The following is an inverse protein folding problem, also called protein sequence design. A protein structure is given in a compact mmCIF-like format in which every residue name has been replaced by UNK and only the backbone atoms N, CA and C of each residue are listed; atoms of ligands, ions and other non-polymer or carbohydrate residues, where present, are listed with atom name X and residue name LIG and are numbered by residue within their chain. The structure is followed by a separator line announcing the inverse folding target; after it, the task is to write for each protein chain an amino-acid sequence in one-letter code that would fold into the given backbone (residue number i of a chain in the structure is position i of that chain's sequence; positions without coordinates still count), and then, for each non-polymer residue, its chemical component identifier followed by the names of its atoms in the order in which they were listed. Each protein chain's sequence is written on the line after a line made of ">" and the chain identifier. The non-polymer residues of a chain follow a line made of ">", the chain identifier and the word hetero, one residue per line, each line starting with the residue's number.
data_IF_707385130877
#
_entry.id   IF_707385130877
#
_cell.length_a   1.000
_cell.length_b   1.000
_cell.length_c   1.000
_cell.angle_alpha   90.00
_cell.angle_beta   90.00
_cell.angle_gamma   90.00
#
_symmetry.space_group_name_H-M   'P 1'
#
loop_
_entity.id
_entity.type
_entity.pdbx_description
1 polymer ?
#
# COMPACT_ATOMS: atom_id res chain seq x y z
N UNK A 1 34.45 -52.65 25.45
CA UNK A 1 35.68 -51.41 25.65
C UNK A 1 34.92 -50.69 24.26
N UNK A 2 33.97 -49.74 24.43
CA UNK A 2 33.46 -49.23 22.99
C UNK A 2 34.44 -47.64 23.71
N UNK A 3 34.93 -47.43 22.50
CA UNK A 3 36.17 -46.04 22.01
C UNK A 3 34.97 -45.36 22.24
N UNK A 4 34.91 -44.56 22.70
CA UNK A 4 34.61 -42.86 22.88
C UNK A 4 35.32 -42.14 21.93
N UNK A 5 35.15 -41.92 20.66
CA UNK A 5 35.95 -40.98 19.71
C UNK A 5 35.80 -39.62 20.14
N UNK A 6 36.77 -38.91 20.46
CA UNK A 6 36.40 -37.69 20.62
C UNK A 6 35.48 -37.16 19.07
N UNK A 7 34.89 -35.79 19.29
CA UNK A 7 34.63 -35.20 18.01
C UNK A 7 35.85 -34.43 17.28
N UNK A 8 36.16 -34.52 16.45
CA UNK A 8 37.25 -33.81 15.60
C UNK A 8 36.93 -32.06 15.37
N UNK A 9 37.60 -31.46 15.48
CA UNK A 9 37.47 -29.75 15.22
C UNK A 9 36.84 -29.64 13.98
N UNK A 10 37.02 -30.70 12.94
CA UNK A 10 36.59 -30.44 11.50
C UNK A 10 35.40 -30.97 11.77
N UNK A 11 34.64 -31.82 12.87
CA UNK A 11 33.27 -32.31 12.74
C UNK A 11 32.60 -31.32 13.46
N UNK A 12 33.30 -30.13 13.89
CA UNK A 12 32.50 -29.79 14.91
C UNK A 12 32.00 -28.56 13.83
N UNK A 13 33.21 -28.12 13.14
CA UNK A 13 32.86 -27.14 11.94
C UNK A 13 32.23 -27.54 11.17
N UNK A 14 32.14 -28.61 10.82
CA UNK A 14 31.09 -28.98 9.57
C UNK A 14 29.53 -28.86 10.24
N UNK A 15 29.33 -29.46 11.09
CA UNK A 15 27.83 -29.59 11.93
C UNK A 15 27.43 -27.86 12.30
N UNK A 16 28.32 -26.34 12.09
CA UNK A 16 28.06 -24.99 12.68
C UNK A 16 27.72 -24.78 10.89
N UNK A 17 28.38 -25.28 9.81
CA UNK A 17 28.42 -25.01 8.22
C UNK A 17 26.87 -25.39 8.25
N UNK A 18 26.65 -26.62 8.46
CA UNK A 18 25.52 -27.18 7.93
C UNK A 18 24.17 -26.56 8.89
N UNK A 19 24.34 -25.84 9.94
CA UNK A 19 23.35 -25.50 10.95
C UNK A 19 23.00 -23.83 10.28
N UNK A 20 23.85 -23.29 10.05
CA UNK A 20 24.00 -21.95 9.53
C UNK A 20 23.30 -22.26 7.87
N UNK A 21 23.69 -22.93 6.93
CA UNK A 21 22.74 -23.53 5.51
C UNK A 21 21.58 -23.74 6.24
N UNK A 22 21.22 -24.16 7.46
CA UNK A 22 19.70 -24.83 7.48
C UNK A 22 18.84 -23.65 8.04
N UNK A 23 19.50 -22.60 9.12
CA UNK A 23 19.04 -21.44 9.17
C UNK A 23 18.47 -20.31 8.06
N UNK A 24 19.40 -19.71 7.09
CA UNK A 24 19.47 -19.49 5.83
C UNK A 24 18.09 -19.60 5.28
N UNK A 25 18.31 -21.16 4.77
CA UNK A 25 16.64 -21.89 4.23
C UNK A 25 15.48 -22.10 5.20
N UNK A 26 15.57 -21.87 6.40
CA UNK A 26 14.46 -21.21 6.70
C UNK A 26 13.93 -20.28 6.93
N UNK A 27 15.01 -19.18 7.36
CA UNK A 27 15.02 -17.63 6.87
C UNK A 27 14.39 -17.31 5.84
N UNK A 28 14.28 -17.89 4.75
CA UNK A 28 14.04 -17.55 3.20
C UNK A 28 12.70 -17.46 3.52
N UNK A 29 12.20 -19.53 3.90
CA UNK A 29 11.29 -19.74 3.81
C UNK A 29 10.22 -19.16 4.75
N UNK A 30 10.94 -18.70 5.62
CA UNK A 30 10.03 -17.83 6.50
C UNK A 30 9.35 -16.52 5.35
N UNK A 31 10.78 -15.66 5.37
CA UNK A 31 10.21 -14.48 4.68
C UNK A 31 9.13 -14.69 3.40
N UNK A 32 9.57 -15.34 2.56
CA UNK A 32 8.54 -16.04 1.71
C UNK A 32 7.10 -16.05 2.27
N UNK A 33 7.01 -17.28 3.67
CA UNK A 33 5.76 -16.97 3.80
C UNK A 33 4.74 -15.46 4.46
N UNK A 34 5.74 -14.60 5.01
CA UNK A 34 5.31 -13.58 5.94
C UNK A 34 4.88 -12.42 4.40
N UNK A 35 5.62 -12.89 3.18
CA UNK A 35 5.74 -11.64 1.82
C UNK A 35 4.41 -12.77 1.10
N UNK A 36 4.16 -13.84 1.45
CA UNK A 36 2.95 -14.42 0.73
C UNK A 36 1.40 -13.97 1.88
N UNK A 37 1.14 -14.24 3.38
CA UNK A 37 0.95 -13.74 4.15
C UNK A 37 0.46 -11.80 4.16
N UNK A 38 1.39 -11.05 3.44
CA UNK A 38 1.41 -9.71 3.48
C UNK A 38 0.55 -9.29 2.38
N UNK A 39 0.73 -10.02 1.04
CA UNK A 39 0.19 -9.88 0.19
C UNK A 39 -1.51 -10.57 -0.09
N UNK A 40 -1.64 -11.96 0.60
CA UNK A 40 -3.31 -12.14 1.13
C UNK A 40 -4.31 -10.97 1.95
N UNK A 41 -3.04 -10.64 2.73
CA UNK A 41 -3.89 -9.57 3.71
C UNK A 41 -4.07 -8.29 3.08
N UNK A 42 -3.04 -7.85 2.58
CA UNK A 42 -3.38 -6.53 1.51
C UNK A 42 -4.74 -7.22 0.36
N UNK A 43 -4.94 -7.73 -0.26
CA UNK A 43 -5.33 -8.03 -1.34
C UNK A 43 -6.80 -8.47 -0.61
N UNK A 44 -7.52 -9.02 0.49
CA UNK A 44 -8.17 -8.43 1.48
C UNK A 44 -8.81 -8.01 1.75
N UNK A 45 -8.15 -6.56 2.18
CA UNK A 45 -8.52 -5.22 2.04
C UNK A 45 -8.99 -4.92 1.49
N UNK A 46 -7.96 -4.63 0.71
CA UNK A 46 -8.26 -4.31 -1.32
C UNK A 46 -10.19 -4.67 -1.46
N UNK A 47 -9.87 -5.86 -1.53
CA UNK A 47 -11.38 -6.43 -2.00
C UNK A 47 -12.22 -6.19 -1.03
N UNK A 48 -12.37 -5.83 0.33
CA UNK A 48 -13.50 -5.80 1.17
C UNK A 48 -13.35 -4.29 0.90
N UNK A 49 -12.66 -2.91 0.95
CA UNK A 49 -12.75 -1.98 0.46
C UNK A 49 -13.32 -2.07 -1.62
N UNK A 50 -13.12 -2.70 -1.63
CA UNK A 50 -13.60 -2.58 -3.12
C UNK A 50 -15.32 -2.97 -2.97
N UNK A 51 -15.55 -4.24 -2.16
CA UNK A 51 -17.21 -4.27 -2.28
C UNK A 51 -17.85 -3.07 -1.05
N UNK A 52 -17.08 -3.00 -0.83
CA UNK A 52 -17.50 -1.72 0.41
C UNK A 52 -18.04 -0.29 -0.47
N UNK A 53 -17.31 -0.22 -1.10
CA UNK A 53 -17.48 0.80 -1.93
C UNK A 53 -18.87 0.65 -3.12
N UNK A 54 -18.49 -0.88 -3.61
CA UNK A 54 -19.83 -0.98 -4.88
C UNK A 54 -20.88 -0.99 -3.55
N UNK A 55 -21.21 -1.88 -2.72
CA UNK A 55 -22.63 -1.90 -1.92
C UNK A 55 -23.06 -0.42 -1.55
N UNK A 56 -21.84 0.27 -1.09
CA UNK A 56 -22.16 1.56 -0.73
C UNK A 56 -22.74 2.60 -1.76
N UNK A 57 -22.29 2.41 -2.90
CA UNK A 57 -23.15 2.97 -4.22
C UNK A 57 -24.01 2.24 -4.67
N UNK A 58 -24.62 1.25 -4.67
CA UNK A 58 -25.49 0.44 -4.59
C UNK A 58 -26.53 1.09 -3.61
N UNK A 59 -26.44 1.02 -2.48
CA UNK A 59 -26.78 2.03 -1.32
C UNK A 59 -27.81 3.45 -1.57
N UNK A 60 -26.64 4.40 -2.17
CA UNK A 60 -26.75 5.70 -2.64
C UNK A 60 -27.68 5.69 -3.80
N UNK A 61 -27.66 4.54 -4.59
CA UNK A 61 -28.75 4.76 -6.09
C UNK A 61 -30.25 4.53 -5.31
N UNK A 62 -29.98 3.42 -4.76
CA UNK A 62 -31.55 2.77 -4.31
C UNK A 62 -32.18 3.75 -3.07
N UNK A 63 -31.44 4.63 -1.94
CA UNK A 63 -32.16 5.85 -1.65
C UNK A 63 -32.40 7.16 -2.68
N UNK A 64 -31.79 7.26 -3.63
CA UNK A 64 -31.57 8.21 -4.92
C UNK A 64 -33.22 7.51 -5.36
N UNK A 65 -33.44 6.52 -5.49
CA UNK A 65 -34.76 5.66 -6.15
C UNK A 65 -35.99 5.91 -5.14
N UNK A 66 -35.75 5.39 -4.18
CA UNK A 66 -36.72 5.92 -2.88
C UNK A 66 -37.21 7.44 -2.78
N UNK A 67 -36.12 8.34 -2.67
CA UNK A 67 -36.54 10.02 -2.54
C UNK A 67 -37.11 10.16 -3.71
N UNK A 68 -36.90 10.00 -4.90
CA UNK A 68 -37.74 9.66 -6.04
C UNK A 68 -38.90 9.59 -5.89
N UNK A 69 -39.12 8.59 -6.05
CA UNK A 69 -40.74 7.62 -5.49
C UNK A 69 -41.23 8.66 -4.39
N UNK A 70 -40.85 8.78 -3.18
CA UNK A 70 -41.44 9.95 -2.30
C UNK A 70 -41.59 11.11 -2.64
N UNK A 71 -41.08 11.58 -3.59
CA UNK A 71 -41.49 13.11 -3.91
C UNK A 71 -42.13 13.12 -4.94
N UNK A 72 -42.38 12.26 -6.22
CA UNK A 72 -43.28 11.46 -6.60
C UNK A 72 -44.68 11.30 -6.37
N UNK A 73 -45.04 11.38 -4.61
CA UNK A 73 -46.12 11.47 -4.62
C UNK A 73 -46.80 13.10 -4.19
N UNK A 74 -45.64 13.68 -4.26
CA UNK A 74 -46.39 15.10 -4.34
C UNK A 74 -46.00 16.25 -4.84
N UNK A 75 -45.29 16.20 -5.96
CA UNK A 75 -44.68 16.80 -7.18
C UNK A 75 -44.62 16.02 -8.48
N UNK A 76 -45.23 16.10 -9.66
CA UNK A 76 -44.71 15.65 -10.74
C UNK A 76 -43.55 15.07 -11.14
N UNK A 77 -43.83 13.90 -11.60
CA UNK A 77 -42.75 13.01 -11.89
C UNK A 77 -41.04 13.37 -12.36
N UNK A 78 -41.65 14.10 -13.58
CA UNK A 78 -40.53 14.58 -13.51
C UNK A 78 -39.62 15.71 -13.14
N UNK A 79 -40.15 16.86 -12.63
CA UNK A 79 -39.96 17.57 -11.08
C UNK A 79 -39.37 16.87 -10.22
N UNK A 80 -39.38 15.57 -9.70
CA UNK A 80 -38.78 14.72 -8.92
C UNK A 80 -37.64 14.51 -9.14
N UNK A 81 -37.40 13.91 -10.30
CA UNK A 81 -36.39 13.27 -11.27
C UNK A 81 -35.09 14.78 -11.80
N UNK A 82 -35.78 15.93 -11.56
CA UNK A 82 -34.97 16.43 -11.59
C UNK A 82 -34.28 17.34 -10.36
N UNK A 83 -35.09 16.95 -9.33
CA UNK A 83 -34.61 17.46 -8.09
C UNK A 83 -33.78 16.07 -7.68
N UNK A 84 -34.14 14.79 -7.46
CA UNK A 84 -32.68 14.05 -7.20
C UNK A 84 -31.58 14.06 -8.01
N UNK A 85 -31.52 14.17 -9.31
CA UNK A 85 -30.40 14.51 -10.16
C UNK A 85 -29.86 15.52 -10.03
N UNK A 86 -30.31 16.50 -9.63
CA UNK A 86 -29.55 17.85 -9.62
C UNK A 86 -29.06 17.87 -8.08
N UNK A 87 -29.59 17.14 -6.88
CA UNK A 87 -28.90 17.08 -5.76
C UNK A 87 -27.41 15.94 -5.84
N UNK A 88 -27.74 15.23 -6.59
CA UNK A 88 -26.22 14.24 -6.76
C UNK A 88 -25.16 14.72 -7.56
N UNK A 89 -25.84 15.91 -8.50
CA UNK A 89 -24.96 16.37 -9.75
C UNK A 89 -24.55 17.65 -9.21
N UNK A 90 -25.17 18.45 -7.68
CA UNK A 90 -24.54 19.52 -6.71
C UNK A 90 -23.06 18.19 -5.95
N UNK A 91 -23.53 17.51 -5.11
CA UNK A 91 -22.89 16.53 -4.16
C UNK A 91 -21.78 16.27 -4.90
N UNK A 92 -21.87 15.90 -6.25
CA UNK A 92 -20.85 15.51 -7.04
C UNK A 92 -20.03 16.42 -7.21
N UNK A 93 -20.36 17.64 -7.50
CA UNK A 93 -19.46 19.41 -8.36
C UNK A 93 -19.00 19.19 -6.91
N UNK A 94 -19.08 19.59 -5.91
CA UNK A 94 -18.46 20.00 -4.37
C UNK A 94 -17.40 19.20 -4.30
N UNK A 95 -17.89 17.45 -3.90
CA UNK A 95 -16.75 16.61 -4.09
C UNK A 95 -15.57 16.44 -5.16
N UNK A 96 -16.21 16.81 -6.50
CA UNK A 96 -14.51 17.32 -7.45
C UNK A 96 -13.98 18.64 -6.88
N UNK A 97 -14.69 19.64 -6.88
CA UNK A 97 -14.38 20.87 -6.36
C UNK A 97 -13.29 20.50 -4.92
N UNK A 98 -13.80 19.46 -3.90
CA UNK A 98 -13.12 19.60 -2.71
C UNK A 98 -11.66 18.70 -3.24
N UNK A 99 -11.75 17.76 -4.06
CA UNK A 99 -10.79 16.58 -4.91
C UNK A 99 -9.59 17.61 -4.88
N UNK A 100 -10.01 18.05 -6.15
CA UNK A 100 -9.02 19.53 -6.94
C UNK A 100 -8.31 19.94 -6.26
N UNK A 101 -8.82 20.81 -4.55
CA UNK A 101 -7.64 21.59 -3.95
C UNK A 101 -6.86 20.48 -3.02
N UNK A 102 -7.17 18.95 -2.96
CA UNK A 102 -6.48 17.93 -2.15
C UNK A 102 -5.40 17.46 -3.28
N UNK A 103 -5.32 17.31 -4.24
CA UNK A 103 -5.20 16.61 -5.54
C UNK A 103 -3.96 17.43 -6.47
N UNK A 104 -3.80 18.71 -5.46
CA UNK A 104 -2.72 19.46 -6.12
C UNK A 104 -1.32 18.68 -6.61
N UNK A 105 -0.20 19.37 -6.88
CA UNK A 105 0.92 18.58 -7.14
C UNK A 105 1.26 18.99 -5.70
N UNK A 106 1.41 20.40 -5.41
CA UNK A 106 1.98 20.82 -4.55
C UNK A 106 1.81 19.97 -2.84
N UNK A 107 0.69 19.03 -2.52
CA UNK A 107 0.02 18.56 -1.91
C UNK A 107 0.53 16.89 -1.93
N UNK A 108 0.85 16.32 -2.93
CA UNK A 108 1.04 15.00 -3.49
C UNK A 108 2.70 15.00 -3.56
N UNK A 109 3.73 15.87 -3.44
CA UNK A 109 4.86 16.24 -3.62
C UNK A 109 5.62 15.38 -2.26
N UNK A 110 5.98 14.25 -1.86
CA UNK A 110 6.75 14.39 -0.69
C UNK A 110 8.14 15.28 -0.59
N UNK A 111 8.15 16.88 -0.29
CA UNK A 111 9.56 17.76 -0.67
C UNK A 111 10.51 16.97 0.27
N UNK A 112 10.08 16.84 1.31
CA UNK A 112 10.98 16.60 2.35
C UNK A 112 12.08 15.13 2.01
N UNK A 113 11.02 14.12 1.39
CA UNK A 113 11.66 12.94 0.80
C UNK A 113 12.71 13.37 -0.39
N UNK A 114 12.04 14.02 -1.19
CA UNK A 114 13.04 14.55 -2.22
C UNK A 114 14.18 15.50 -2.10
N UNK A 115 14.03 16.54 -1.02
CA UNK A 115 15.40 16.94 -0.37
C UNK A 115 16.57 16.15 -0.11
N UNK A 116 15.79 14.81 1.01
CA UNK A 116 16.68 13.86 1.06
C UNK A 116 17.64 12.88 0.59
N UNK A 117 16.67 12.83 -0.77
CA UNK A 117 17.53 12.24 -1.84
C UNK A 117 18.27 13.22 -2.43
N UNK A 118 18.14 14.41 -2.71
CA UNK A 118 19.10 15.28 -3.12
C UNK A 118 20.46 15.34 -2.30
N UNK A 119 20.77 15.40 -1.21
CA UNK A 119 21.26 15.73 -0.30
C UNK A 119 21.91 13.93 0.14
N UNK A 120 21.33 12.92 -0.12
CA UNK A 120 22.31 12.00 -0.40
C UNK A 120 23.21 11.35 -1.44
N UNK A 121 22.09 12.19 -2.66
CA UNK A 121 22.90 12.27 -3.66
C UNK A 121 24.53 13.26 -3.65
N UNK A 122 24.36 14.21 -3.34
CA UNK A 122 25.56 15.11 -3.08
C UNK A 122 26.34 15.00 -2.09
N UNK A 123 25.97 14.04 -1.17
CA UNK A 123 26.90 13.23 -0.15
C UNK A 123 27.76 12.15 -1.09
N UNK A 124 27.19 11.30 -1.88
CA UNK A 124 27.73 10.05 -3.16
C UNK A 124 28.58 10.66 -4.00
N UNK A 125 28.31 12.15 -4.77
CA UNK A 125 29.27 12.88 -5.39
C UNK A 125 30.37 12.85 -4.72
N UNK A 126 30.27 14.08 -3.66
CA UNK A 126 31.58 13.98 -2.70
C UNK A 126 32.71 13.36 -1.90
N UNK A 127 31.95 12.00 -1.98
CA UNK A 127 32.64 10.59 -1.37
C UNK A 127 33.56 10.01 -2.78
N UNK A 128 32.92 10.65 -3.58
CA UNK A 128 33.61 9.89 -4.74
C UNK A 128 35.06 10.73 -4.97
N UNK A 129 35.06 12.14 -4.82
CA UNK A 129 35.79 13.22 -5.52
C UNK A 129 36.93 12.81 -4.37
N UNK A 130 36.79 13.00 -3.07
CA UNK A 130 37.59 12.23 -1.93
C UNK A 130 38.13 10.46 -2.05
N UNK A 131 37.69 9.87 -2.41
CA UNK A 131 37.92 8.20 -3.17
C UNK A 131 39.30 8.82 -4.19
N UNK A 132 38.65 9.40 -5.03
CA UNK A 132 39.90 9.69 -7.00
C UNK A 132 40.59 10.21 -6.72
N UNK A 133 40.84 11.51 -5.28
CA UNK A 133 42.08 12.38 -5.19
C UNK A 133 42.70 11.57 -4.32
N UNK A 134 42.70 10.39 -3.04
CA UNK A 134 43.14 10.18 -2.65
C UNK A 134 43.96 8.31 -3.20
N UNK A 135 43.73 8.15 -4.47
CA UNK A 135 44.05 7.50 -5.25
C UNK A 135 45.22 7.30 -6.28
N UNK A 136 45.03 9.17 -6.61
CA UNK A 136 46.41 9.87 -7.19
C UNK A 136 47.82 10.14 -6.84
#
# INVERSE_FOLDING_TARGET
>A
MEQVREPSVSDILGHMLGDLQRLIRDEVRLARAELVQSVVDAAMGLGAVALAGAFGLLAIAFVGVAVFYALALVIPLWAAGLTVVGFYALLAGAALLFARGRLRPSNLMPEQTIESLQEDREWLEREREWVERQTR
#
